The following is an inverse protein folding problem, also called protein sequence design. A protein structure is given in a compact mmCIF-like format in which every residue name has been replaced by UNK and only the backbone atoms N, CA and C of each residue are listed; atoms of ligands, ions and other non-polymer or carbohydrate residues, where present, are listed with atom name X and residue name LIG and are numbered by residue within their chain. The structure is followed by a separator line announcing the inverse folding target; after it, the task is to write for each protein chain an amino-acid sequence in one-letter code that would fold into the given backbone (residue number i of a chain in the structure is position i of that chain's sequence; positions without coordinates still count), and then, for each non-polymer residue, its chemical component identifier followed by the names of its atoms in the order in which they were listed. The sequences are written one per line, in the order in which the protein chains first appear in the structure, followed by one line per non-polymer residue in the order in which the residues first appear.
data_IF_676211181318
#
_entry.id   IF_676211181318
#
_cell.length_a   1.000
_cell.length_b   1.000
_cell.length_c   1.000
_cell.angle_alpha   90.00
_cell.angle_beta   90.00
_cell.angle_gamma   90.00
#
_symmetry.space_group_name_H-M   'P 1'
#
loop_
_entity.id
_entity.type
_entity.pdbx_description
1 polymer ?
#
# COMPACT_ATOMS: atom_id res chain seq x y z
N UNK A 1 -36.88 -3.06 -9.47
CA UNK A 1 -36.04 -2.30 -7.93
C UNK A 1 -34.99 -2.61 -7.96
N UNK A 2 -34.03 -2.80 -8.90
CA UNK A 2 -32.74 -3.08 -8.41
C UNK A 2 -31.56 -2.34 -9.19
N UNK A 3 -31.32 -1.38 -7.95
CA UNK A 3 -30.25 -0.77 -8.37
C UNK A 3 -29.47 0.12 -7.18
N UNK A 4 -29.70 -0.19 -5.66
CA UNK A 4 -28.86 -0.06 -4.92
C UNK A 4 -27.47 -1.19 -4.37
N UNK A 5 -27.49 -2.21 -5.16
CA UNK A 5 -26.46 -3.17 -4.84
C UNK A 5 -25.45 -3.11 -5.38
N UNK A 6 -25.12 -2.05 -6.91
CA UNK A 6 -24.00 -1.53 -7.28
C UNK A 6 -22.94 -0.66 -7.14
N UNK A 7 -23.36 -0.12 -6.03
CA UNK A 7 -23.25 1.44 -5.44
C UNK A 7 -21.66 1.01 -4.69
N UNK A 8 -21.80 -0.07 -4.19
CA UNK A 8 -20.97 -1.04 -3.30
C UNK A 8 -19.24 -0.93 -3.60
N UNK A 9 -18.62 -1.47 -4.55
CA UNK A 9 -17.64 -1.55 -5.29
C UNK A 9 -16.57 -1.08 -6.31
N UNK A 10 -16.32 0.52 -6.30
CA UNK A 10 -15.95 0.70 -6.12
C UNK A 10 -14.90 2.34 -5.74
N UNK A 11 -14.26 1.41 -4.68
CA UNK A 11 -13.59 2.10 -3.51
C UNK A 11 -12.08 1.71 -4.78
N UNK A 12 -11.75 3.35 -5.14
CA UNK A 12 -10.61 3.37 -6.12
C UNK A 12 -9.45 3.38 -4.83
N UNK A 13 -7.86 2.79 -5.76
CA UNK A 13 -6.97 2.95 -5.07
C UNK A 13 -6.80 4.26 -3.95
N UNK A 14 -7.34 5.25 -4.44
CA UNK A 14 -6.94 6.32 -3.79
C UNK A 14 -7.63 6.31 -3.19
N UNK A 15 -8.67 5.88 -2.37
CA UNK A 15 -9.34 5.45 -0.78
C UNK A 15 -8.96 5.30 0.17
N UNK A 16 -8.00 4.21 -0.47
CA UNK A 16 -7.09 3.14 0.35
C UNK A 16 -5.82 4.07 1.65
N UNK A 17 -5.75 5.39 1.13
CA UNK A 17 -4.33 6.33 1.03
C UNK A 17 -5.00 7.47 2.21
N UNK A 18 -6.78 7.59 1.92
CA UNK A 18 -6.61 8.81 2.20
C UNK A 18 -6.67 8.68 3.61
N UNK A 19 -6.64 7.98 4.79
CA UNK A 19 -6.85 8.18 6.11
C UNK A 19 -5.48 8.63 6.31
N UNK A 20 -4.23 7.35 5.65
CA UNK A 20 -2.73 7.93 5.85
C UNK A 20 -2.66 9.35 5.56
N UNK A 21 -2.81 9.55 4.78
CA UNK A 21 -2.32 11.13 3.82
C UNK A 21 -2.79 12.23 4.91
N UNK A 22 -4.56 12.26 5.35
CA UNK A 22 -4.81 13.23 6.46
C UNK A 22 -4.09 13.02 7.82
N UNK A 23 -3.63 11.78 8.07
CA UNK A 23 -3.48 12.10 9.74
C UNK A 23 -1.93 12.55 9.27
N UNK A 24 -0.70 11.81 8.26
CA UNK A 24 0.31 12.66 8.23
C UNK A 24 0.24 14.26 8.00
N UNK A 25 -0.72 14.46 7.72
CA UNK A 25 -0.90 15.82 7.22
C UNK A 25 -1.11 16.93 8.51
N UNK A 26 -2.01 15.87 9.36
CA UNK A 26 -1.91 17.04 10.62
C UNK A 26 -0.42 16.71 11.57
N UNK A 27 0.09 15.52 11.33
CA UNK A 27 1.36 15.54 12.14
C UNK A 27 2.50 16.33 11.63
N UNK A 28 2.26 16.69 10.26
CA UNK A 28 3.30 17.57 9.85
C UNK A 28 2.68 19.36 9.97
N UNK A 29 1.46 19.12 10.63
CA UNK A 29 1.02 21.03 10.08
C UNK A 29 1.00 21.53 9.49
N UNK A 30 0.70 20.95 8.29
CA UNK A 30 0.93 21.62 7.20
C UNK A 30 -0.51 22.62 6.65
N UNK A 31 -0.57 23.91 6.84
CA UNK A 31 -1.80 24.31 6.70
C UNK A 31 -2.54 23.99 4.86
N UNK A 32 -3.38 24.37 4.79
CA UNK A 32 -4.41 24.18 3.58
C UNK A 32 -3.61 25.60 3.09
N UNK A 33 -3.31 26.53 3.18
CA UNK A 33 -2.80 27.61 2.18
C UNK A 33 -1.84 27.26 1.78
N UNK A 34 -0.77 26.67 2.67
CA UNK A 34 0.75 26.20 2.11
C UNK A 34 0.32 24.65 1.34
N UNK A 35 -0.34 24.05 1.60
CA UNK A 35 -0.51 23.01 0.36
C UNK A 35 -0.87 23.21 -0.83
N UNK A 36 -2.19 24.09 -0.94
CA UNK A 36 -2.24 24.88 -2.17
C UNK A 36 -1.44 25.12 -2.45
N UNK A 37 -0.71 26.39 -2.08
CA UNK A 37 0.72 27.29 -2.88
C UNK A 37 1.32 25.53 -3.43
N UNK A 38 2.02 24.64 -2.86
CA UNK A 38 2.69 23.69 -2.90
C UNK A 38 2.40 23.07 -4.76
N UNK A 39 1.01 22.76 -4.36
CA UNK A 39 0.30 22.22 -5.32
C UNK A 39 -0.03 23.08 -6.83
N UNK A 40 0.00 23.77 -6.16
CA UNK A 40 -0.45 24.89 -7.64
C UNK A 40 -2.21 24.97 -7.36
N UNK A 41 -2.50 24.92 -6.98
CA UNK A 41 -4.10 24.68 -6.37
C UNK A 41 -4.69 25.82 -6.09
N UNK A 42 -6.05 25.73 -5.93
CA UNK A 42 -6.89 26.45 -4.59
C UNK A 42 -7.34 26.21 -3.37
N UNK A 43 -7.27 27.12 -2.23
CA UNK A 43 -7.10 26.58 -1.04
C UNK A 43 -8.62 26.18 -0.66
N UNK A 44 -9.83 26.05 -1.50
CA UNK A 44 -11.14 25.71 -1.59
C UNK A 44 -10.97 24.38 -2.11
N UNK A 45 -10.37 24.28 -2.67
CA UNK A 45 -10.06 22.74 -3.71
C UNK A 45 -9.48 21.94 -2.01
N UNK A 46 -8.48 22.08 -1.69
CA UNK A 46 -7.81 21.58 -0.93
C UNK A 46 -8.43 21.77 0.42
N UNK A 47 -9.10 22.82 0.76
CA UNK A 47 -10.18 22.58 2.16
C UNK A 47 -11.50 21.42 1.96
N UNK A 48 -11.84 20.78 0.65
CA UNK A 48 -13.05 20.09 0.39
C UNK A 48 -12.34 18.69 0.55
N UNK A 49 -10.77 18.54 -0.41
CA UNK A 49 -10.11 17.09 -0.54
C UNK A 49 -10.03 16.75 1.35
N UNK A 50 -9.27 17.29 1.57
CA UNK A 50 -9.01 17.32 3.27
C UNK A 50 -9.85 17.21 3.47
N UNK A 51 -11.20 17.09 3.91
CA UNK A 51 -12.19 17.17 4.38
C UNK A 51 -13.31 15.83 3.79
N UNK A 52 -12.51 15.37 2.82
CA UNK A 52 -13.40 14.21 2.22
C UNK A 52 -14.57 14.56 1.57
N UNK A 53 -14.98 16.01 1.48
CA UNK A 53 -15.85 16.59 -0.14
C UNK A 53 -15.09 16.27 -1.35
N UNK A 54 -14.47 16.12 -2.07
CA UNK A 54 -13.46 15.47 -3.18
C UNK A 54 -12.46 15.04 -3.00
N UNK A 55 -12.36 14.07 -3.93
CA UNK A 55 -11.65 12.63 -3.58
C UNK A 55 -9.74 13.39 -4.43
N UNK A 56 -9.14 12.62 -3.79
CA UNK A 56 -7.75 12.98 -4.81
C UNK A 56 -7.64 12.57 -6.52
N UNK A 57 -7.24 13.29 -7.25
CA UNK A 57 -6.77 12.43 -8.01
C UNK A 57 -4.99 11.65 -8.12
N UNK A 58 -5.28 10.63 -8.67
CA UNK A 58 -3.97 9.43 -8.54
C UNK A 58 -2.85 10.64 -8.72
N UNK A 59 -2.40 11.62 -9.71
CA UNK A 59 -1.65 12.70 -9.78
C UNK A 59 -1.73 13.65 -8.30
N UNK A 60 -2.52 14.16 -7.94
CA UNK A 60 -2.63 14.84 -7.11
C UNK A 60 -2.17 13.96 -5.81
N UNK A 61 -3.00 12.92 -5.60
CA UNK A 61 -2.00 12.02 -4.28
C UNK A 61 -0.79 11.78 -4.11
N UNK A 62 -0.26 11.58 -5.00
CA UNK A 62 1.65 11.67 -5.23
C UNK A 62 1.84 12.32 -5.27
N UNK A 63 1.51 13.69 -5.53
CA UNK A 63 2.20 14.81 -4.79
C UNK A 63 2.16 15.05 -3.27
N UNK A 64 1.07 15.63 -3.02
CA UNK A 64 0.24 15.13 -1.34
C UNK A 64 1.23 14.18 -0.56
N UNK A 65 1.63 13.19 -1.26
CA UNK A 65 2.43 12.13 -0.34
C UNK A 65 3.97 12.31 -0.65
N UNK A 66 4.13 13.50 -1.59
CA UNK A 66 5.70 14.02 -1.64
C UNK A 66 6.01 15.00 -0.86
N UNK A 67 4.96 15.83 -0.96
CA UNK A 67 4.57 17.22 0.02
C UNK A 67 4.76 16.89 1.40
N UNK A 68 3.82 15.61 2.30
CA UNK A 68 4.57 14.85 3.74
C UNK A 68 5.21 14.30 3.52
N UNK A 69 6.34 13.88 2.83
CA UNK A 69 7.49 13.06 2.73
C UNK A 69 7.03 11.92 3.16
N UNK A 70 5.81 10.80 3.01
CA UNK A 70 5.11 9.70 2.99
C UNK A 70 5.80 8.99 2.09
N UNK A 71 6.35 7.76 2.88
CA UNK A 71 7.26 6.51 1.91
C UNK A 71 5.99 5.74 1.10
N UNK A 72 6.15 5.92 -0.38
CA UNK A 72 5.35 5.37 -1.32
C UNK A 72 5.11 3.76 -1.06
N UNK A 73 6.28 3.16 -0.73
CA UNK A 73 5.90 1.76 -1.04
C UNK A 73 5.88 1.27 0.42
N UNK A 74 5.77 1.63 1.83
CA UNK A 74 5.42 1.42 3.17
C UNK A 74 3.72 2.21 3.20
N UNK A 75 3.25 3.18 2.53
CA UNK A 75 2.36 3.40 2.63
C UNK A 75 1.43 2.50 1.70
N UNK A 76 1.52 1.98 0.52
CA UNK A 76 1.32 0.50 -0.23
C UNK A 76 1.13 -0.73 0.86
N UNK A 77 2.22 -0.95 1.23
CA UNK A 77 1.73 -2.16 2.69
C UNK A 77 0.97 -1.61 3.28
N UNK A 78 1.01 -0.19 4.14
CA UNK A 78 -0.11 -0.14 5.39
C UNK A 78 -1.55 -0.39 4.22
N UNK A 79 -1.71 0.70 3.58
CA UNK A 79 -3.09 1.07 3.18
C UNK A 79 -3.30 0.29 1.95
N UNK A 80 -3.05 -0.45 0.91
CA UNK A 80 -3.42 -1.60 -0.19
C UNK A 80 -3.15 -2.80 0.44
N UNK A 81 -1.85 -3.58 0.64
CA UNK A 81 -1.79 -4.55 1.06
C UNK A 81 -2.61 -5.17 2.81
N UNK A 82 -2.47 -4.59 3.64
CA UNK A 82 -2.84 -4.99 4.93
C UNK A 82 -4.24 -4.07 5.50
N UNK A 83 -4.74 -3.08 4.14
CA UNK A 83 -6.41 -2.38 4.37
C UNK A 83 -6.15 -1.98 5.65
N UNK A 84 -5.26 -1.81 6.24
CA UNK A 84 -4.74 -0.45 8.19
C UNK A 84 -4.24 0.44 7.65
N UNK A 85 -4.30 1.43 6.83
CA UNK A 85 -3.63 2.70 6.39
C UNK A 85 -2.65 3.24 7.58
N UNK A 86 -3.35 3.49 8.77
CA UNK A 86 -3.02 3.89 10.10
C UNK A 86 -1.58 3.33 10.84
N UNK A 87 -1.40 1.87 10.26
CA UNK A 87 -0.34 1.15 10.81
C UNK A 87 0.61 1.59 10.17
N UNK A 88 0.63 2.08 9.40
CA UNK A 88 1.81 3.35 8.72
C UNK A 88 2.69 4.09 10.09
N UNK A 89 2.04 4.04 10.83
CA UNK A 89 2.79 5.16 12.24
C UNK A 89 2.83 4.36 13.43
N UNK A 90 2.61 2.88 13.18
CA UNK A 90 3.33 2.05 14.31
C UNK A 90 4.54 1.76 14.70
N UNK A 91 5.37 1.42 15.80
CA UNK A 91 6.28 1.06 16.15
C UNK A 91 6.58 0.17 15.36
N UNK A 92 5.57 -0.99 15.48
CA UNK A 92 5.69 -2.25 15.04
C UNK A 92 6.05 -2.60 13.68
N UNK A 93 5.32 -1.06 12.78
CA UNK A 93 5.08 -1.59 11.42
C UNK A 93 6.32 -1.53 10.53
N UNK A 94 7.83 -0.68 11.29
CA UNK A 94 9.04 -1.16 10.97
C UNK A 94 9.46 -2.78 10.85
N UNK A 95 9.01 -3.43 11.55
CA UNK A 95 9.55 -4.88 11.36
C UNK A 95 8.55 -5.64 10.42
N UNK A 96 7.47 -5.59 10.43
CA UNK A 96 6.47 -5.94 9.76
C UNK A 96 7.34 -5.48 7.64
N UNK A 97 7.58 -4.10 7.62
CA UNK A 97 7.71 -3.91 6.52
C UNK A 97 9.47 -4.35 6.07
N UNK A 98 9.93 -4.46 7.31
CA UNK A 98 11.27 -4.94 6.90
C UNK A 98 11.36 -6.48 6.52
N UNK A 99 10.09 -7.75 7.47
CA UNK A 99 10.05 -8.58 6.78
C UNK A 99 9.15 -9.34 5.23
N UNK A 100 9.01 -7.65 4.80
CA UNK A 100 7.96 -8.09 3.75
C UNK A 100 8.84 -7.53 2.94
N UNK A 101 10.08 -6.49 3.07
CA UNK A 101 10.43 -6.44 2.13
C UNK A 101 11.82 -7.49 1.30
N UNK A 102 12.14 -8.12 3.00
CA UNK A 102 13.22 -9.47 2.71
C UNK A 102 12.13 -10.33 1.85
N UNK A 103 10.77 -10.93 2.28
CA UNK A 103 10.19 -11.31 1.41
C UNK A 103 9.70 -11.69 0.13
N UNK A 104 9.59 -10.27 -0.52
CA UNK A 104 9.80 -9.97 -1.91
C UNK A 104 10.90 -10.53 -2.66
N UNK A 105 12.28 -9.63 -2.08
CA UNK A 105 13.59 -10.10 -2.21
C UNK A 105 13.98 -11.15 -2.72
N UNK A 106 13.27 -12.36 -1.40
CA UNK A 106 13.97 -13.73 -1.56
C UNK A 106 12.93 -14.25 -2.61
N UNK A 107 11.43 -13.92 -3.26
CA UNK A 107 10.98 -14.40 -3.77
C UNK A 107 10.43 -13.85 -5.66
N UNK A 108 11.30 -12.44 -5.70
CA UNK A 108 11.23 -12.19 -6.62
C UNK A 108 12.11 -12.78 -7.80
N UNK A 109 12.77 -13.30 -7.63
CA UNK A 109 13.49 -14.07 -9.13
C UNK A 109 12.92 -15.52 -9.27
N UNK A 110 11.97 -16.06 -8.36
CA UNK A 110 10.69 -17.19 -8.80
C UNK A 110 10.08 -16.73 -9.13
N UNK A 111 9.53 -15.65 -8.91
CA UNK A 111 8.13 -15.04 -9.77
C UNK A 111 8.14 -14.24 -10.90
N UNK A 112 9.40 -13.63 -11.23
CA UNK A 112 9.63 -13.47 -12.39
C UNK A 112 10.14 -14.70 -13.65
N UNK A 113 10.43 -15.75 -12.79
CA UNK A 113 10.69 -17.02 -13.31
C UNK A 113 9.34 -17.50 -14.26
N UNK A 114 8.35 -17.17 -13.13
CA UNK A 114 7.05 -17.86 -13.48
C UNK A 114 6.27 -16.73 -14.07
N UNK A 115 6.77 -15.45 -14.56
CA UNK A 115 6.10 -14.57 -15.17
C UNK A 115 6.44 -14.58 -16.69
N UNK A 116 7.73 -15.13 -16.79
CA UNK A 116 8.39 -15.39 -17.81
C UNK A 116 7.78 -16.44 -18.59
N UNK A 117 7.75 -17.59 -17.72
CA UNK A 117 6.94 -18.98 -18.32
C UNK A 117 5.82 -18.21 -18.46
N UNK A 118 4.97 -17.85 -17.68
CA UNK A 118 3.64 -17.60 -18.13
C UNK A 118 3.18 -16.48 -19.64
N UNK A 119 4.18 -15.85 -19.75
CA UNK A 119 4.15 -14.87 -21.16
C UNK A 119 3.94 -15.84 -22.14
N UNK A 120 5.36 -17.37 -22.34
CA UNK A 120 5.23 -18.02 -23.30
C UNK A 120 3.65 -19.07 -23.45
N UNK A 121 3.31 -19.51 -22.49
CA UNK A 121 2.59 -20.93 -22.83
C UNK A 121 1.33 -20.67 -21.74
N UNK A 122 0.80 -19.81 -21.52
CA UNK A 122 -0.82 -19.53 -21.25
C UNK A 122 -1.26 -20.71 -20.27
N UNK A 123 -0.17 -20.50 -19.31
CA UNK A 123 -0.32 -21.50 -18.03
C UNK A 123 -1.58 -21.37 -17.17
N UNK A 124 -2.30 -22.26 -17.18
CA UNK A 124 -3.26 -22.69 -16.05
C UNK A 124 -3.29 -22.38 -14.63
N UNK A 125 -4.39 -21.51 -13.87
CA UNK A 125 -4.20 -21.24 -12.64
C UNK A 125 -3.59 -22.16 -11.68
N UNK A 126 -3.67 -23.23 -11.99
CA UNK A 126 -3.00 -24.26 -10.56
C UNK A 126 -1.68 -24.66 -11.12
N UNK A 127 -0.74 -23.81 -12.18
CA UNK A 127 0.48 -23.69 -12.50
C UNK A 127 1.15 -22.47 -11.43
N UNK A 128 0.21 -21.58 -11.61
CA UNK A 128 0.32 -20.38 -10.82
C UNK A 128 0.50 -20.31 -9.22
N UNK A 129 -0.50 -21.31 -8.62
CA UNK A 129 -0.39 -21.79 -7.46
C UNK A 129 0.35 -22.63 -7.05
N UNK A 130 0.63 -23.63 -7.77
CA UNK A 130 1.83 -24.14 -7.20
C UNK A 130 3.10 -23.33 -7.16
N UNK A 131 3.27 -22.95 -7.87
CA UNK A 131 4.62 -21.78 -7.96
C UNK A 131 4.38 -20.90 -6.50
N UNK A 132 3.15 -19.93 -6.10
CA UNK A 132 3.13 -19.32 -4.80
C UNK A 132 3.59 -20.18 -3.89
N UNK A 133 2.80 -21.25 -4.03
CA UNK A 133 3.02 -22.46 -2.59
C UNK A 133 4.51 -22.67 -2.46
N UNK A 134 5.13 -22.73 -3.35
CA UNK A 134 6.34 -23.15 -3.36
C UNK A 134 7.34 -22.24 -2.77
N UNK A 135 7.50 -21.42 -3.50
CA UNK A 135 7.44 -19.83 -2.44
C UNK A 135 6.97 -19.44 -1.05
N UNK A 136 5.85 -20.12 -1.06
CA UNK A 136 5.79 -20.10 0.45
C UNK A 136 6.33 -20.86 1.40
N UNK A 137 5.90 -21.85 0.75
CA UNK A 137 6.99 -23.35 1.92
C UNK A 137 8.80 -23.09 2.24
N UNK A 138 9.16 -22.45 0.76
CA UNK A 138 10.71 -22.06 0.88
C UNK A 138 10.68 -20.92 1.91
N UNK A 139 9.82 -20.15 2.23
CA UNK A 139 10.12 -18.54 3.02
C UNK A 139 9.70 -19.41 4.74
N UNK A 140 8.61 -20.41 4.68
CA UNK A 140 8.20 -20.53 5.73
C UNK A 140 9.28 -21.71 6.65
N UNK A 141 10.89 -22.40 5.66
CA UNK A 141 11.17 -23.02 5.88
C UNK A 141 12.95 -22.38 5.91
N UNK A 142 12.65 -20.67 5.49
CA UNK A 142 13.75 -20.40 5.52
C UNK A 142 13.89 -19.19 6.96
N UNK A 143 12.88 -19.15 7.65
CA UNK A 143 12.76 -18.48 8.75
C UNK A 143 13.36 -19.26 9.96
N UNK A 144 14.35 -19.06 10.36
CA UNK A 144 15.17 -19.22 11.70
C UNK A 144 14.11 -19.54 12.74
N UNK A 145 13.72 -20.26 13.50
CA UNK A 145 12.41 -20.74 14.53
C UNK A 145 13.13 -19.83 15.95
N UNK A 146 12.22 -19.00 15.92
CA UNK A 146 12.22 -17.86 17.54
C UNK A 146 13.17 -18.79 18.52
N UNK A 147 14.14 -17.98 18.92
CA UNK A 147 15.31 -18.37 19.86
C UNK A 147 14.46 -18.37 20.96
N UNK A 148 14.49 -19.80 21.45
CA UNK A 148 14.20 -20.18 23.04
C UNK A 148 15.24 -19.44 23.55
N UNK A 149 14.96 -18.45 24.79
CA UNK A 149 15.67 -18.11 25.65
C UNK A 149 16.01 -19.21 26.36
N UNK A 150 17.21 -19.79 26.06
CA UNK A 150 17.40 -20.62 27.80
C UNK A 150 17.93 -19.56 29.10
N UNK A 151 17.39 -19.54 29.83
CA UNK A 151 17.66 -19.16 31.34
C UNK A 151 18.76 -19.78 31.27
#
# INVERSE_FOLDING_TARGET
MTDQRNAASRQTETDFYYPLIIEQWNRRGVTNVEMARRLGKSVSLIGKVKSGRASFTAAMQIRVMEILEIDRQRAFLAAVWMKTPLAYFDDSFDKIYLVTCRFVEASCPQLLSLAEQVKGDGLAPEAIERVLQSILMNMLNSVPPPRTGAN
#
